data_IF_583128062184
#
_entry.id   IF_583128062184
#
_cell.length_a   1.000
_cell.length_b   1.000
_cell.length_c   1.000
_cell.angle_alpha   90.00
_cell.angle_beta   90.00
_cell.angle_gamma   90.00
#
_symmetry.space_group_name_H-M   'P 1'
#
loop_
_entity.id
_entity.type
_entity.pdbx_description
1 polymer ?
#
# COMPACT_ATOMS: atom_id res chain seq x y z
N UNK A 1 63.91 -39.28 1.42
CA UNK A 1 63.34 -38.54 2.33
C UNK A 1 62.28 -36.92 1.93
N UNK A 2 62.79 -36.72 0.74
CA UNK A 2 62.62 -35.42 0.17
C UNK A 2 60.87 -35.29 -0.84
N UNK A 3 60.59 -36.41 -0.69
CA UNK A 3 59.16 -36.49 -1.53
C UNK A 3 58.06 -36.92 -0.86
N UNK A 4 58.77 -36.96 0.72
CA UNK A 4 57.24 -36.57 1.90
C UNK A 4 56.86 -35.25 2.15
N UNK A 5 57.95 -34.48 2.18
CA UNK A 5 57.61 -33.17 2.51
C UNK A 5 56.23 -32.41 1.36
N UNK A 6 56.82 -32.70 0.05
CA UNK A 6 55.89 -32.75 -1.06
C UNK A 6 54.41 -33.09 -0.84
N UNK A 7 54.48 -34.54 -0.60
CA UNK A 7 53.28 -34.63 -0.65
C UNK A 7 52.22 -34.23 1.28
N UNK A 8 52.94 -33.65 2.10
CA UNK A 8 52.42 -33.12 3.22
C UNK A 8 51.87 -31.88 2.98
N UNK A 9 52.14 -30.99 1.89
CA UNK A 9 51.92 -29.97 1.44
C UNK A 9 50.94 -29.60 0.76
N UNK A 10 50.65 -30.67 -0.03
CA UNK A 10 50.01 -31.18 -0.96
C UNK A 10 48.50 -31.14 -0.35
N UNK A 11 48.69 -31.95 1.22
CA UNK A 11 47.26 -32.69 1.61
C UNK A 11 47.15 -31.72 2.17
N UNK A 12 47.56 -30.33 2.75
CA UNK A 12 47.71 -29.04 3.64
C UNK A 12 46.95 -28.13 2.70
N UNK A 13 47.15 -28.16 1.59
CA UNK A 13 46.85 -27.67 0.42
C UNK A 13 45.18 -28.02 0.08
N UNK A 14 44.91 -29.02 -0.57
CA UNK A 14 43.87 -29.54 -0.10
C UNK A 14 42.45 -29.58 0.69
N UNK A 15 43.15 -29.28 1.68
CA UNK A 15 42.81 -29.29 3.36
C UNK A 15 42.08 -27.78 3.26
N UNK A 16 42.67 -27.06 3.06
CA UNK A 16 42.55 -25.61 3.09
C UNK A 16 41.71 -24.94 1.82
N UNK A 17 41.81 -25.84 0.87
CA UNK A 17 40.99 -25.68 -0.18
C UNK A 17 39.11 -25.89 0.05
N UNK A 18 39.22 -27.16 1.13
CA UNK A 18 38.22 -27.66 1.61
C UNK A 18 37.00 -27.02 2.63
N UNK A 19 38.42 -26.22 3.34
CA UNK A 19 37.54 -25.72 4.23
C UNK A 19 36.91 -24.50 3.94
N UNK A 20 36.73 -24.02 2.51
CA UNK A 20 36.15 -22.72 2.29
C UNK A 20 34.84 -23.24 1.44
N UNK A 21 34.12 -24.00 2.92
CA UNK A 21 32.95 -24.25 2.62
C UNK A 21 31.61 -23.05 2.67
N UNK A 22 31.09 -22.77 1.87
CA UNK A 22 30.24 -21.62 1.56
C UNK A 22 29.43 -20.99 2.73
N UNK A 23 29.05 -19.78 3.17
CA UNK A 23 28.26 -19.24 4.14
C UNK A 23 26.78 -19.56 3.47
N UNK A 24 26.25 -20.63 3.68
CA UNK A 24 24.45 -20.51 3.39
C UNK A 24 23.82 -19.49 4.21
N UNK A 25 24.07 -18.29 4.01
CA UNK A 25 23.51 -16.94 4.85
C UNK A 25 22.28 -16.48 4.01
N UNK A 26 22.19 -16.78 2.62
CA UNK A 26 21.08 -16.21 1.92
C UNK A 26 20.05 -16.89 1.95
N UNK A 27 19.28 -17.82 2.21
CA UNK A 27 18.77 -18.57 2.43
C UNK A 27 17.60 -17.62 3.76
N UNK A 28 18.04 -17.91 4.85
CA UNK A 28 17.36 -17.15 6.05
C UNK A 28 16.73 -15.77 5.69
N UNK A 29 17.76 -15.16 5.08
CA UNK A 29 16.71 -13.75 4.59
C UNK A 29 15.51 -13.58 3.90
N UNK A 30 15.60 -14.79 3.10
CA UNK A 30 14.28 -14.78 2.05
C UNK A 30 13.09 -15.30 2.94
N UNK A 31 13.21 -15.97 3.83
CA UNK A 31 12.27 -16.67 4.31
C UNK A 31 11.45 -15.48 5.26
N UNK A 32 12.10 -14.61 5.80
CA UNK A 32 11.56 -13.31 6.97
C UNK A 32 10.80 -12.35 5.83
N UNK A 33 11.17 -12.53 4.60
CA UNK A 33 10.47 -11.38 3.57
C UNK A 33 8.99 -11.68 3.87
N UNK A 34 8.75 -13.37 3.34
CA UNK A 34 7.43 -13.55 3.23
C UNK A 34 6.65 -14.34 4.34
N UNK A 35 7.07 -13.78 5.76
CA UNK A 35 6.57 -13.76 7.02
C UNK A 35 6.05 -12.70 7.24
N UNK A 36 4.48 -12.51 7.56
CA UNK A 36 3.85 -11.15 8.29
C UNK A 36 2.12 -12.00 7.75
N UNK A 37 1.86 -11.14 9.16
CA UNK A 37 -0.22 -11.15 9.32
C UNK A 37 -0.20 -9.55 8.39
N UNK A 38 0.35 -8.97 8.26
CA UNK A 38 -0.16 -7.83 7.64
C UNK A 38 0.14 -7.68 6.04
N UNK A 39 -1.20 -7.36 5.47
CA UNK A 39 -1.50 -7.53 3.95
C UNK A 39 -1.12 -6.31 2.97
N UNK A 40 -2.57 -5.10 3.35
CA UNK A 40 -2.38 -3.79 3.15
C UNK A 40 -2.98 -2.93 3.88
N UNK A 41 -2.16 -1.85 4.31
CA UNK A 41 -2.52 -0.91 5.05
C UNK A 41 -3.08 0.23 4.31
N UNK A 42 -4.09 0.92 4.85
CA UNK A 42 -4.86 1.96 4.44
C UNK A 42 -4.68 3.01 5.58
N UNK A 43 -4.36 4.43 5.10
CA UNK A 43 -4.32 5.44 6.32
C UNK A 43 -4.77 6.99 5.38
N UNK A 44 -6.01 7.64 5.96
CA UNK A 44 -5.70 8.84 5.77
C UNK A 44 -4.45 9.63 5.91
N UNK A 45 -4.30 10.75 4.59
CA UNK A 45 -3.36 11.78 4.62
C UNK A 45 -3.90 12.28 5.86
N UNK A 46 -2.54 13.30 6.61
CA UNK A 46 -2.63 13.54 8.15
C UNK A 46 -3.64 15.05 7.57
N UNK A 47 -4.56 15.46 8.47
CA UNK A 47 -5.87 16.17 7.75
C UNK A 47 -6.29 15.88 6.66
N UNK A 48 -6.77 14.80 6.38
CA UNK A 48 -7.45 14.47 5.26
C UNK A 48 -8.25 13.15 6.17
N UNK A 49 -9.36 13.32 5.76
CA UNK A 49 -10.49 14.11 4.77
C UNK A 49 -10.23 15.71 5.86
N UNK A 50 -10.74 16.61 5.56
CA UNK A 50 -10.88 17.97 6.37
C UNK A 50 -12.13 18.15 7.58
N UNK A 51 -11.78 18.13 8.56
CA UNK A 51 -12.80 18.56 10.00
C UNK A 51 -13.96 19.04 9.35
N UNK A 52 -13.55 19.72 8.33
CA UNK A 52 -14.82 21.26 7.92
C UNK A 52 -14.88 21.59 6.63
N UNK A 53 -15.85 21.30 5.78
CA UNK A 53 -15.76 21.94 4.08
C UNK A 53 -16.81 23.00 4.65
N UNK A 54 -15.98 24.09 3.78
CA UNK A 54 -16.55 25.58 3.67
C UNK A 54 -17.43 25.00 2.25
N UNK A 55 -19.28 26.00 1.97
CA UNK A 55 -19.84 25.28 0.69
C UNK A 55 -20.47 26.73 0.92
N UNK A 56 -20.43 27.07 -0.53
CA UNK A 56 -21.43 28.37 -1.11
C UNK A 56 -22.58 28.24 -1.97
N UNK A 57 -23.53 28.40 -1.36
CA UNK A 57 -25.00 28.53 -1.87
C UNK A 57 -24.93 29.05 -3.34
N UNK A 58 -25.77 28.42 -4.20
CA UNK A 58 -25.95 29.44 -5.22
C UNK A 58 -24.30 29.13 -6.35
N UNK A 59 -24.00 28.53 -6.09
CA UNK A 59 -22.52 28.17 -6.92
C UNK A 59 -22.28 27.36 -7.64
N UNK A 60 -23.02 26.13 -7.64
CA UNK A 60 -22.98 24.86 -8.01
C UNK A 60 -22.56 23.79 -7.48
N UNK A 61 -22.59 22.75 -6.81
CA UNK A 61 -21.81 21.55 -6.59
C UNK A 61 -20.61 21.21 -6.69
N UNK A 62 -20.05 21.73 -8.56
CA UNK A 62 -18.68 21.77 -9.03
C UNK A 62 -17.63 22.15 -8.01
N UNK A 63 -18.08 23.64 -7.31
CA UNK A 63 -17.30 24.68 -6.54
C UNK A 63 -17.54 23.86 -5.29
N UNK A 64 -17.79 23.42 -4.76
CA UNK A 64 -18.46 22.46 -3.51
C UNK A 64 -17.47 21.82 -3.29
N UNK A 65 -15.83 20.82 -4.27
CA UNK A 65 -15.37 19.81 -3.43
C UNK A 65 -14.54 19.80 -2.35
N UNK A 66 -14.22 19.01 -2.46
CA UNK A 66 -13.21 18.52 -1.44
C UNK A 66 -12.21 17.06 -1.87
N UNK A 67 -11.05 17.08 -1.19
CA UNK A 67 -10.49 15.65 -1.82
C UNK A 67 -10.16 14.78 -0.61
N UNK A 68 -10.50 13.41 -0.56
CA UNK A 68 -10.13 12.57 0.36
C UNK A 68 -9.54 11.55 -0.29
N UNK A 69 -8.02 11.70 0.73
CA UNK A 69 -6.73 10.81 0.38
C UNK A 69 -6.15 9.73 1.15
N UNK A 70 -6.07 8.89 0.66
CA UNK A 70 -5.94 7.77 1.47
C UNK A 70 -4.64 7.33 1.16
N UNK A 71 -3.35 6.90 1.57
CA UNK A 71 -2.36 6.38 1.87
C UNK A 71 -2.63 4.83 1.83
N UNK A 72 -2.23 4.13 0.95
CA UNK A 72 -2.13 2.80 0.25
C UNK A 72 -0.36 2.28 0.52
N UNK A 73 -0.66 0.97 1.27
CA UNK A 73 0.85 0.55 1.50
C UNK A 73 0.84 -1.01 1.40
N UNK A 74 0.92 -1.86 0.03
CA UNK A 74 1.54 -3.39 0.54
C UNK A 74 2.63 -3.55 1.57
N UNK A 75 2.12 -4.41 2.90
CA UNK A 75 3.03 -4.97 3.82
C UNK A 75 3.25 -6.49 3.38
N UNK A 76 2.55 -7.06 1.97
CA UNK A 76 2.52 -8.46 2.39
C UNK A 76 3.27 -8.36 1.13
N UNK A 77 3.66 -10.05 0.97
CA UNK A 77 4.50 -10.43 -0.04
C UNK A 77 4.26 -10.42 -1.55
N UNK A 78 3.04 -9.97 -1.81
CA UNK A 78 2.30 -10.29 -2.94
C UNK A 78 1.43 -9.08 -3.20
N UNK A 79 1.05 -8.53 -4.73
CA UNK A 79 1.99 -9.50 -5.93
C UNK A 79 3.68 -9.73 -5.83
N UNK A 80 4.09 -9.99 -6.73
CA UNK A 80 5.79 -10.19 -6.99
C UNK A 80 6.12 -9.11 -8.07
N UNK A 81 6.98 -8.50 -8.13
CA UNK A 81 7.64 -7.28 -8.70
C UNK A 81 7.89 -8.14 -9.91
N UNK A 82 7.38 -7.65 -11.68
CA UNK A 82 7.77 -8.42 -12.54
C UNK A 82 6.69 -9.36 -12.82
N UNK A 83 5.91 -10.01 -12.14
CA UNK A 83 4.94 -10.90 -12.20
C UNK A 83 4.24 -10.68 -13.57
N UNK A 84 3.44 -11.55 -14.14
CA UNK A 84 2.40 -11.85 -15.10
C UNK A 84 1.00 -10.61 -14.74
N UNK A 85 0.63 -10.77 -13.61
CA UNK A 85 -0.13 -10.55 -13.16
C UNK A 85 0.47 -9.00 -11.83
N UNK A 86 1.05 -8.10 -12.78
CA UNK A 86 1.10 -6.93 -11.95
C UNK A 86 0.33 -6.26 -11.96
N UNK A 87 -0.27 -6.31 -10.46
CA UNK A 87 -0.65 -5.45 -9.76
C UNK A 87 -1.47 -6.20 -8.57
N UNK A 88 -2.19 -5.49 -7.93
CA UNK A 88 -2.92 -6.18 -6.32
C UNK A 88 -4.50 -6.34 -6.66
N UNK A 89 -4.86 -7.44 -6.89
CA UNK A 89 -6.46 -7.88 -7.04
C UNK A 89 -6.93 -7.24 -5.85
N UNK A 90 -7.95 -6.27 -5.95
CA UNK A 90 -8.65 -5.95 -5.20
C UNK A 90 -9.69 -4.08 -5.46
N UNK A 91 -10.42 -3.56 -4.48
CA UNK A 91 -10.64 -2.35 -4.84
C UNK A 91 -10.86 -1.80 -3.41
N UNK A 92 -10.91 -0.60 -3.21
CA UNK A 92 -10.99 0.54 -1.94
C UNK A 92 -12.14 1.41 -2.18
N UNK A 93 -13.39 1.15 -1.33
CA UNK A 93 -14.70 1.67 -1.59
C UNK A 93 -14.73 3.08 -0.27
N UNK A 94 -14.99 4.22 -0.72
CA UNK A 94 -15.20 5.35 0.37
C UNK A 94 -16.82 4.62 0.73
N UNK A 95 -16.67 5.08 2.15
CA UNK A 95 -18.00 4.78 2.59
C UNK A 95 -18.25 5.48 3.92
N UNK A 96 -19.54 5.58 4.24
CA UNK A 96 -19.96 6.36 5.53
C UNK A 96 -20.01 7.87 5.17
N UNK A 97 -20.82 8.24 4.24
CA UNK A 97 -20.92 9.26 3.95
C UNK A 97 -22.79 9.54 3.83
N UNK A 98 -23.56 10.75 3.64
CA UNK A 98 -24.56 10.90 3.24
C UNK A 98 -24.93 10.83 1.72
N UNK A 99 -25.81 10.16 1.13
CA UNK A 99 -25.25 10.43 -0.21
C UNK A 99 -26.44 11.41 -0.97
N UNK A 100 -27.24 11.80 -0.29
CA UNK A 100 -28.11 13.32 -0.30
C UNK A 100 -27.30 14.67 0.04
N UNK A 101 -26.14 14.42 0.75
CA UNK A 101 -25.50 16.07 0.80
C UNK A 101 -23.97 15.67 0.02
N UNK A 102 -23.32 14.96 -0.15
CA UNK A 102 -21.89 14.08 -0.75
C UNK A 102 -22.49 13.61 -1.69
N UNK A 103 -22.08 13.79 -3.08
CA UNK A 103 -21.97 13.15 -4.37
C UNK A 103 -20.49 13.40 -4.79
N UNK A 104 -20.63 12.17 -5.42
CA UNK A 104 -19.10 11.34 -6.50
C UNK A 104 -19.54 11.79 -8.10
N UNK A 105 -18.77 12.06 -9.18
CA UNK A 105 -18.62 12.12 -10.46
C UNK A 105 -18.61 11.07 -10.88
N UNK A 106 -18.43 9.91 -10.28
CA UNK A 106 -18.23 7.94 -10.37
C UNK A 106 -18.77 7.74 -9.05
N UNK A 107 -18.84 5.92 -9.53
CA UNK A 107 -18.62 5.27 -8.03
C UNK A 107 -17.32 5.56 -7.22
N UNK A 108 -17.52 5.84 -5.82
CA UNK A 108 -16.11 5.76 -5.11
C UNK A 108 -15.63 4.45 -5.08
N UNK A 109 -15.16 4.06 -5.95
CA UNK A 109 -14.50 2.63 -5.91
C UNK A 109 -13.37 2.78 -7.05
N UNK A 110 -11.93 2.35 -6.02
CA UNK A 110 -10.74 2.50 -7.14
C UNK A 110 -10.37 1.16 -6.87
N UNK A 111 -9.82 0.63 -8.52
CA UNK A 111 -9.24 -0.44 -8.29
C UNK A 111 -7.95 -0.65 -7.53
N UNK A 112 -7.43 -1.46 -7.13
CA UNK A 112 -5.78 -1.69 -6.72
C UNK A 112 -4.97 -2.85 -7.53
N UNK A 113 -5.26 -2.72 -8.72
CA UNK A 113 -4.95 -3.36 -9.95
C UNK A 113 -3.88 -2.61 -10.72
N UNK A 114 -4.28 -1.22 -10.75
CA UNK A 114 -3.75 -0.25 -11.61
C UNK A 114 -2.90 0.63 -10.60
N UNK A 115 -2.63 0.02 -9.22
CA UNK A 115 -1.58 0.97 -8.14
C UNK A 115 -0.44 0.58 -8.37
N UNK A 116 0.35 1.21 -7.73
CA UNK A 116 1.80 0.68 -7.31
C UNK A 116 2.14 0.06 -6.11
N UNK A 117 1.42 -1.16 -5.98
CA UNK A 117 1.17 -1.93 -4.37
C UNK A 117 1.90 -3.51 -4.65
N UNK A 118 3.37 -3.00 -5.09
CA UNK A 118 4.08 -4.37 -5.22
C UNK A 118 4.38 -5.15 -3.67
N UNK A 119 4.47 -6.01 -3.98
CA UNK A 119 4.98 -7.10 -2.33
C UNK A 119 6.51 -6.67 -1.91
N UNK A 120 6.54 -6.89 -0.85
CA UNK A 120 8.03 -6.81 0.06
C UNK A 120 8.96 -8.00 -0.76
N UNK A 121 10.11 -7.17 -1.08
CA UNK A 121 11.08 -7.86 -1.93
C UNK A 121 12.41 -7.44 -1.24
N UNK A 122 13.77 -8.59 -1.86
CA UNK A 122 15.02 -8.79 -0.84
C UNK A 122 15.63 -6.43 -1.20
N UNK A 123 14.51 -6.08 -2.38
CA UNK A 123 15.46 -4.78 -2.75
C UNK A 123 14.27 -3.98 -2.63
N UNK A 124 13.16 -3.91 -2.26
CA UNK A 124 12.05 -3.58 -1.41
C UNK A 124 11.64 -3.71 -0.03
N UNK A 125 12.10 -4.23 0.95
CA UNK A 125 11.48 -4.52 2.39
C UNK A 125 10.69 -3.95 2.68
N UNK A 126 10.22 -2.85 1.98
CA UNK A 126 9.02 -1.81 2.94
C UNK A 126 7.65 -2.24 1.81
N UNK A 127 7.86 -2.69 0.87
CA UNK A 127 6.70 -2.76 0.08
C UNK A 127 6.35 -1.26 -0.60
N UNK A 128 5.83 -1.60 -1.65
CA UNK A 128 4.90 -0.78 -2.70
C UNK A 128 4.09 0.41 -2.33
N UNK A 129 3.59 1.83 -2.43
CA UNK A 129 2.78 2.77 -1.60
C UNK A 129 2.50 3.12 -2.99
N UNK A 130 1.25 3.73 -2.63
CA UNK A 130 0.49 4.70 -3.58
C UNK A 130 -0.69 5.48 -3.37
N UNK A 131 -0.95 6.30 -3.73
CA UNK A 131 -2.09 7.54 -3.34
C UNK A 131 -3.21 7.61 -3.81
N UNK A 132 -4.42 7.42 -3.49
CA UNK A 132 -5.39 7.15 -3.86
C UNK A 132 -6.48 8.29 -3.74
N UNK A 133 -6.92 9.26 -4.44
CA UNK A 133 -7.91 10.28 -4.12
C UNK A 133 -9.29 10.15 -4.70
N UNK A 134 -9.90 10.18 -4.04
CA UNK A 134 -11.62 10.69 -4.14
C UNK A 134 -11.64 12.16 -4.31
N UNK A 135 -13.02 12.49 -5.12
CA UNK A 135 -13.14 13.79 -5.37
C UNK A 135 -14.79 14.03 -4.85
N UNK A 136 -14.94 13.91 -3.87
CA UNK A 136 -16.60 14.29 -3.74
C UNK A 136 -16.65 15.96 -3.82
N UNK A 137 -18.28 15.94 -3.87
CA UNK A 137 -18.83 17.36 -4.45
C UNK A 137 -19.64 17.18 -2.97
N UNK A 138 -19.98 18.69 -2.44
CA UNK A 138 -21.20 18.55 -1.84
C UNK A 138 -22.49 19.63 -2.20
N UNK A 139 -23.82 19.09 -1.99
CA UNK A 139 -24.98 19.89 -2.51
C UNK A 139 -25.35 20.89 -1.90
N UNK A 140 -24.89 22.26 -1.95
CA UNK A 140 -25.04 22.88 -0.29
C UNK A 140 -26.92 23.04 -0.43
N UNK A 141 -27.55 23.01 -1.60
CA UNK A 141 -29.16 23.43 -1.19
C UNK A 141 -29.63 21.79 -0.34
N UNK A 142 -28.86 20.81 0.27
CA UNK A 142 -29.21 20.33 0.75
C UNK A 142 -28.96 20.26 2.49
N UNK A 143 -28.19 21.12 2.57
CA UNK A 143 -27.96 21.88 4.19
C UNK A 143 -28.87 22.85 4.40
N UNK A 144 -30.03 23.54 3.72
CA UNK A 144 -30.99 24.30 4.14
C UNK A 144 -31.79 23.22 5.28
N UNK A 145 -32.04 23.03 6.09
CA UNK A 145 -32.59 22.21 6.95
C UNK A 145 -31.89 21.90 8.64
N UNK A 146 -30.40 21.75 8.26
CA UNK A 146 -29.60 21.55 9.27
C UNK A 146 -28.57 22.77 9.35
N UNK A 147 -28.90 23.45 10.45
CA UNK A 147 -27.98 24.85 10.61
C UNK A 147 -26.40 24.85 10.03
N UNK A 148 -25.98 25.68 8.72
CA UNK A 148 -25.33 25.99 8.22
C UNK A 148 -23.77 25.90 9.07
N UNK A 149 -22.84 24.89 8.63
CA UNK A 149 -21.14 25.77 9.21
C UNK A 149 -20.91 24.79 10.04
N UNK A 150 -21.44 22.98 10.40
CA UNK A 150 -20.27 21.85 10.55
C UNK A 150 -20.91 20.68 10.31
N UNK A 151 -20.33 19.69 9.24
CA UNK A 151 -20.46 18.38 9.11
C UNK A 151 -19.54 17.23 9.49
N UNK A 152 -19.81 16.62 10.41
CA UNK A 152 -18.55 15.55 11.21
C UNK A 152 -18.67 14.65 10.27
N UNK A 153 -17.75 13.57 9.72
CA UNK A 153 -17.34 12.58 8.84
C UNK A 153 -16.86 11.36 9.70
N UNK A 154 -17.85 10.50 9.36
CA UNK A 154 -17.70 9.05 10.36
C UNK A 154 -17.31 8.32 8.76
N UNK A 155 -15.93 7.68 8.61
CA UNK A 155 -15.70 7.16 7.39
C UNK A 155 -15.19 5.78 8.08
N UNK A 156 -15.60 4.97 7.32
CA UNK A 156 -15.30 3.02 6.89
C UNK A 156 -14.59 3.35 5.82
N UNK A 157 -13.34 2.39 5.75
CA UNK A 157 -12.82 2.06 4.73
C UNK A 157 -13.29 0.34 4.98
N UNK A 158 -13.56 -0.35 3.80
CA UNK A 158 -13.61 -1.59 3.62
C UNK A 158 -13.23 -1.98 2.72
N UNK A 159 -12.41 -3.12 3.27
CA UNK A 159 -11.44 -4.00 2.12
C UNK A 159 -12.36 -5.01 1.42
N UNK A 160 -12.69 -5.02 0.85
CA UNK A 160 -13.27 -6.64 -0.05
C UNK A 160 -12.87 -6.90 -1.08
N UNK A 161 -12.00 -8.45 -0.81
CA UNK A 161 -11.49 -9.59 -1.65
C UNK A 161 -12.50 -9.74 -2.05
N UNK A 162 -11.93 -10.04 -3.97
CA UNK A 162 -12.83 -10.59 -4.37
C UNK A 162 -13.04 -11.77 -4.47
#
# INVERSE_FOLDING_TARGET
MKNIHVFALIILLLAAISACSGKKDATKSIEGIRTGTEGLSVSFLPNNPPAKVIVEEGIGSDKNNFDVVLDLRNKGAHPELGGVESGMNGRVYLSGFDPGIVVFDSDPVISLHDKALEGKSTINPNGGSDLVTFKPKVIAEKLNGKNTSQYYWQQHVTLTKP
#
